data_IF_832140145912
#
_entry.id   IF_832140145912
#
_cell.length_a   1.000
_cell.length_b   1.000
_cell.length_c   1.000
_cell.angle_alpha   90.00
_cell.angle_beta   90.00
_cell.angle_gamma   90.00
#
_symmetry.space_group_name_H-M   'P 1'
#
loop_
_entity.id
_entity.type
_entity.pdbx_description
1 polymer ?
#
# COMPACT_ATOMS: atom_id res chain seq x y z
N UNK A 1 -10.40 -12.39 -2.85
CA UNK A 1 -11.71 -12.35 -3.64
C UNK A 1 -11.84 -13.85 -2.91
N UNK A 2 -13.17 -14.15 -3.42
CA UNK A 2 -13.03 -15.74 -3.37
C UNK A 2 -12.75 -16.92 -4.43
N UNK A 3 -12.47 -16.41 -5.37
CA UNK A 3 -12.38 -16.53 -7.28
C UNK A 3 -11.20 -16.00 -7.42
N UNK A 4 -10.45 -15.19 -6.78
CA UNK A 4 -9.51 -14.45 -7.33
C UNK A 4 -10.10 -13.20 -8.62
N UNK A 5 -8.92 -12.63 -9.61
CA UNK A 5 -9.35 -11.26 -10.36
C UNK A 5 -9.96 -11.68 -11.60
N UNK A 6 -9.49 -13.05 -11.96
CA UNK A 6 -10.29 -13.34 -13.47
C UNK A 6 -11.81 -14.06 -12.70
N UNK A 7 -11.92 -14.93 -12.10
CA UNK A 7 -12.78 -15.86 -12.20
C UNK A 7 -14.07 -14.48 -11.87
N UNK A 8 -13.78 -13.31 -11.34
CA UNK A 8 -14.58 -12.98 -11.08
C UNK A 8 -14.84 -11.33 -11.81
N UNK A 9 -16.12 -11.34 -12.61
CA UNK A 9 -16.65 -10.50 -13.67
C UNK A 9 -17.04 -9.07 -12.64
N UNK A 10 -16.34 -7.72 -13.36
CA UNK A 10 -18.02 -6.96 -12.67
C UNK A 10 -19.38 -7.01 -12.86
N UNK A 11 -19.86 -7.34 -13.70
CA UNK A 11 -21.33 -8.72 -13.32
C UNK A 11 -21.48 -9.00 -12.18
N UNK A 12 -20.58 -10.42 -12.08
CA UNK A 12 -20.55 -11.04 -10.86
C UNK A 12 -20.89 -10.22 -9.73
N UNK A 13 -19.71 -9.29 -9.48
CA UNK A 13 -19.58 -8.43 -8.01
C UNK A 13 -20.93 -7.54 -8.21
N UNK A 14 -21.31 -6.66 -9.33
CA UNK A 14 -22.59 -5.78 -9.40
C UNK A 14 -24.30 -6.60 -8.83
N UNK A 15 -23.87 -7.75 -9.47
CA UNK A 15 -24.77 -9.30 -8.66
C UNK A 15 -24.69 -9.68 -7.33
N UNK A 16 -23.59 -9.32 -6.82
CA UNK A 16 -23.63 -9.83 -5.22
C UNK A 16 -23.65 -8.72 -4.58
N UNK A 17 -23.47 -7.75 -5.22
CA UNK A 17 -23.48 -6.69 -4.36
C UNK A 17 -24.96 -5.95 -4.63
N UNK A 18 -25.63 -6.49 -5.57
CA UNK A 18 -27.38 -6.07 -5.33
C UNK A 18 -27.27 -4.50 -6.33
N UNK A 19 -26.94 -4.14 -7.05
CA UNK A 19 -26.05 -3.19 -7.77
C UNK A 19 -26.45 -3.53 -9.14
N UNK A 20 -26.65 -2.56 -10.17
CA UNK A 20 -26.23 -2.52 -11.79
C UNK A 20 -25.24 -2.53 -11.74
N UNK A 21 -24.16 -3.50 -13.18
CA UNK A 21 -23.07 -2.64 -13.99
C UNK A 21 -23.07 -1.77 -14.06
N UNK A 22 -23.89 -0.82 -14.61
CA UNK A 22 -23.98 0.47 -15.04
C UNK A 22 -23.54 1.50 -14.06
N UNK A 23 -23.77 1.08 -13.11
CA UNK A 23 -23.74 1.75 -11.37
C UNK A 23 -22.02 1.46 -11.41
N UNK A 24 -21.70 0.14 -11.08
CA UNK A 24 -20.19 0.15 -11.19
C UNK A 24 -19.51 0.30 -11.99
N UNK A 25 -19.96 0.95 -13.00
CA UNK A 25 -19.15 1.45 -14.15
C UNK A 25 -19.33 3.15 -14.26
N UNK A 26 -20.10 3.64 -13.29
CA UNK A 26 -20.48 5.33 -13.48
C UNK A 26 -19.30 5.43 -12.43
N UNK A 27 -19.35 4.36 -11.40
CA UNK A 27 -18.31 5.07 -9.94
C UNK A 27 -17.25 4.47 -10.52
N UNK A 28 -16.59 3.55 -10.93
CA UNK A 28 -15.36 2.93 -11.06
C UNK A 28 -15.15 2.56 -12.34
N UNK A 29 -15.42 3.55 -13.85
CA UNK A 29 -15.38 3.76 -14.72
C UNK A 29 -14.45 1.89 -15.48
N UNK A 30 -14.19 1.08 -14.84
CA UNK A 30 -13.32 0.20 -15.02
C UNK A 30 -13.09 -1.38 -14.13
N UNK A 31 -12.70 -2.24 -14.84
CA UNK A 31 -12.62 -3.30 -13.49
C UNK A 31 -11.16 -2.92 -12.83
N UNK A 32 -10.68 -2.32 -13.56
CA UNK A 32 -8.86 -1.74 -13.02
C UNK A 32 -9.44 -1.17 -11.96
N UNK A 33 -9.90 0.48 -12.43
CA UNK A 33 -10.60 1.29 -11.30
C UNK A 33 -11.22 0.51 -9.94
N UNK A 34 -12.39 0.06 -10.43
CA UNK A 34 -12.70 -0.97 -9.28
C UNK A 34 -11.86 -1.66 -8.10
N UNK A 35 -10.94 -2.12 -8.79
CA UNK A 35 -9.63 -3.18 -8.44
C UNK A 35 -8.58 -1.95 -7.28
N UNK A 36 -8.63 -1.15 -8.10
CA UNK A 36 -7.85 0.32 -7.51
C UNK A 36 -8.55 1.39 -5.87
N UNK A 37 -9.94 1.15 -6.01
CA UNK A 37 -10.61 1.37 -5.37
C UNK A 37 -10.81 0.12 -3.70
N UNK A 38 -10.99 -0.73 -4.46
CA UNK A 38 -10.70 -2.16 -3.63
C UNK A 38 -9.60 -2.23 -2.59
N UNK A 39 -8.33 -1.42 -3.59
CA UNK A 39 -6.67 -1.84 -2.98
C UNK A 39 -6.64 -0.54 -1.94
N UNK A 40 -7.76 0.61 -2.29
CA UNK A 40 -7.89 1.56 -1.52
C UNK A 40 -8.60 1.73 0.09
N UNK A 41 -9.77 0.77 -0.12
CA UNK A 41 -10.06 -0.04 1.01
C UNK A 41 -9.41 -0.65 1.81
N UNK A 42 -8.37 -1.66 1.49
CA UNK A 42 -7.68 -2.06 2.24
C UNK A 42 -6.30 -2.32 2.42
N UNK A 43 -5.71 -1.16 2.00
CA UNK A 43 -4.47 -0.81 1.82
C UNK A 43 -4.28 0.71 2.55
N UNK A 44 -5.36 2.02 2.43
CA UNK A 44 -5.62 3.02 2.74
C UNK A 44 -4.29 3.78 3.42
N UNK A 45 -3.23 3.67 2.12
CA UNK A 45 -1.73 4.18 2.42
C UNK A 45 -2.03 5.54 2.66
N UNK A 46 -2.77 5.81 1.57
CA UNK A 46 -2.65 7.82 1.82
C UNK A 46 -3.32 8.12 2.77
N UNK A 47 -4.65 7.59 3.35
CA UNK A 47 -5.17 7.97 4.93
C UNK A 47 -4.01 7.91 5.60
N UNK A 48 -3.21 6.60 5.88
CA UNK A 48 -2.52 6.62 6.92
C UNK A 48 -1.58 7.75 7.17
N UNK A 49 -0.88 8.12 5.84
CA UNK A 49 0.52 8.77 5.43
C UNK A 49 -0.63 10.50 5.86
N UNK A 50 -1.77 10.62 5.70
CA UNK A 50 -2.18 11.96 5.89
C UNK A 50 -2.41 12.22 7.74
N UNK A 51 -3.36 10.83 8.15
CA UNK A 51 -3.50 11.27 9.61
C UNK A 51 -2.03 11.58 10.09
N UNK A 52 -0.99 10.58 9.81
CA UNK A 52 0.33 10.57 11.08
C UNK A 52 0.89 11.76 10.35
N UNK A 53 0.62 12.51 9.40
CA UNK A 53 1.32 13.75 8.68
C UNK A 53 1.11 15.29 9.45
N UNK A 54 -0.58 14.61 10.03
CA UNK A 54 -1.34 15.88 10.36
C UNK A 54 -1.21 16.07 12.13
N UNK A 55 -0.33 14.87 12.94
CA UNK A 55 0.13 14.91 13.99
C UNK A 55 1.88 14.81 14.29
N UNK A 56 2.19 14.27 13.42
CA UNK A 56 3.78 14.15 13.35
C UNK A 56 4.57 14.67 12.18
N UNK A 57 5.64 15.64 12.32
CA UNK A 57 6.17 15.77 11.39
C UNK A 57 8.15 15.71 11.87
N UNK A 58 8.66 15.85 10.65
CA UNK A 58 10.17 15.62 11.03
C UNK A 58 10.72 14.23 11.21
N UNK A 59 11.63 13.68 12.30
CA UNK A 59 12.19 12.93 12.80
C UNK A 59 10.66 11.92 13.18
N UNK A 60 9.80 12.33 14.05
CA UNK A 60 8.85 11.72 14.31
C UNK A 60 7.91 11.31 13.28
N UNK A 61 7.76 11.28 11.88
CA UNK A 61 7.32 10.84 10.79
C UNK A 61 7.11 9.37 10.67
N UNK A 62 8.35 9.15 10.51
CA UNK A 62 8.89 7.54 9.91
C UNK A 62 8.56 6.49 10.65
N UNK A 63 8.96 6.77 12.19
CA UNK A 63 8.41 5.57 13.34
C UNK A 63 7.08 5.11 13.46
N UNK A 64 6.01 6.68 12.96
CA UNK A 64 4.70 6.67 13.27
C UNK A 64 3.88 5.75 12.20
N UNK A 65 4.78 6.55 10.66
CA UNK A 65 4.21 6.06 9.82
C UNK A 65 4.30 4.24 9.21
N UNK A 66 5.53 3.66 10.00
CA UNK A 66 5.60 2.45 9.70
C UNK A 66 4.67 1.71 10.63
N UNK A 67 4.57 2.14 12.18
CA UNK A 67 4.27 1.30 13.02
C UNK A 67 2.56 1.41 12.48
N UNK A 68 1.92 2.54 12.28
CA UNK A 68 0.44 2.26 11.78
C UNK A 68 0.34 1.45 10.74
N UNK A 69 1.17 1.71 9.20
CA UNK A 69 1.32 0.71 8.06
C UNK A 69 1.47 -0.90 8.36
N UNK A 70 2.42 -1.37 9.94
CA UNK A 70 2.76 -2.64 10.01
C UNK A 70 1.19 -2.88 10.70
N UNK A 71 0.29 -2.21 11.12
CA UNK A 71 -0.82 -2.61 12.28
C UNK A 71 -1.63 -2.85 10.98
N UNK A 72 -1.69 -2.04 9.75
CA UNK A 72 -2.75 -2.80 8.82
C UNK A 72 -2.22 -3.94 8.29
N UNK A 73 -0.96 -4.19 7.77
CA UNK A 73 -0.41 -5.49 7.41
C UNK A 73 -0.73 -6.64 8.68
N UNK A 74 -0.79 -6.63 9.84
CA UNK A 74 -1.14 -7.17 11.02
C UNK A 74 -2.69 -7.32 11.19
N UNK A 75 -3.41 -6.67 10.60
CA UNK A 75 -4.63 -6.66 11.17
C UNK A 75 -5.73 -8.47 10.26
N UNK A 76 -5.88 -9.18 11.39
CA UNK A 76 -6.46 -10.32 10.93
C UNK A 76 -7.63 -9.96 9.16
N UNK A 77 -8.08 -9.12 9.55
CA UNK A 77 -9.04 -9.16 8.18
C UNK A 77 -8.58 -8.45 6.73
N UNK A 78 -7.42 -7.78 7.10
CA UNK A 78 -6.70 -6.84 6.14
C UNK A 78 -5.52 -8.11 5.20
N UNK A 79 -4.69 -8.67 6.44
CA UNK A 79 -3.76 -9.52 5.59
C UNK A 79 -3.50 -10.55 5.24
N UNK A 80 -4.79 -11.54 5.21
CA UNK A 80 -5.00 -12.41 4.22
C UNK A 80 -5.39 -12.16 2.37
N UNK A 81 -6.15 -11.16 2.17
CA UNK A 81 -6.12 -10.42 1.37
C UNK A 81 -5.59 -9.51 0.86
N UNK A 82 -4.34 -8.57 1.69
CA UNK A 82 -3.03 -8.35 1.05
C UNK A 82 -1.72 -8.84 0.62
N UNK A 83 -2.06 -10.68 1.39
CA UNK A 83 -1.27 -11.36 0.33
C UNK A 83 -1.97 -12.24 -0.47
N UNK A 84 -2.81 -11.83 -0.81
CA UNK A 84 -3.67 -13.07 -1.88
C UNK A 84 -3.09 -11.79 -3.27
N UNK A 85 -3.87 -10.66 -2.99
CA UNK A 85 -3.40 -9.46 -3.98
C UNK A 85 -1.91 -9.62 -4.20
N UNK A 86 -0.83 -9.52 -3.66
CA UNK A 86 0.65 -9.64 -4.15
C UNK A 86 0.77 -10.98 -5.10
N UNK A 87 0.38 -12.35 -4.27
CA UNK A 87 0.33 -13.08 -5.08
C UNK A 87 -0.33 -13.00 -6.78
N UNK A 88 -1.78 -12.68 -6.39
CA UNK A 88 -2.08 -12.48 -8.17
C UNK A 88 -1.44 -11.75 -8.37
N UNK A 89 -0.49 -10.38 -7.78
CA UNK A 89 0.03 -9.70 -9.03
C UNK A 89 1.32 -10.52 -9.61
N UNK A 90 1.91 -11.06 -8.80
CA UNK A 90 2.79 -11.96 -9.41
C UNK A 90 2.75 -13.00 -10.35
N UNK A 91 1.29 -13.05 -10.36
CA UNK A 91 1.24 -14.28 -11.32
C UNK A 91 0.35 -13.97 -12.70
N UNK A 92 -0.01 -12.74 -12.60
CA UNK A 92 -0.58 -11.88 -13.72
C UNK A 92 -0.11 -10.49 -14.28
N UNK A 93 0.87 -10.45 -15.33
CA UNK A 93 1.49 -8.98 -15.96
C UNK A 93 0.18 -7.78 -15.83
N UNK A 94 -0.95 -8.22 -16.51
CA UNK A 94 -1.93 -7.33 -15.88
C UNK A 94 -2.40 -6.87 -14.74
N UNK A 95 -2.65 -7.65 -13.82
CA UNK A 95 -2.41 -7.49 -12.37
C UNK A 95 -1.56 -6.44 -11.96
N UNK A 96 -0.39 -7.11 -11.99
CA UNK A 96 0.88 -6.41 -11.78
C UNK A 96 0.92 -4.91 -12.41
N UNK A 97 0.11 -4.55 -13.51
CA UNK A 97 0.35 -3.33 -14.22
C UNK A 97 -0.82 -2.29 -13.62
N UNK A 98 -1.93 -2.98 -12.84
CA UNK A 98 -3.15 -2.38 -11.99
C UNK A 98 -2.52 -2.00 -10.69
N UNK A 99 -1.42 -2.99 -9.98
CA UNK A 99 -1.04 -2.54 -8.54
C UNK A 99 -0.07 -1.41 -8.75
N UNK A 100 1.11 -1.64 -10.32
CA UNK A 100 2.01 -0.63 -10.23
C UNK A 100 0.94 0.62 -10.36
N UNK A 101 -0.04 0.90 -11.03
CA UNK A 101 -0.43 2.08 -11.40
C UNK A 101 -1.43 2.90 -9.77
N UNK A 102 -2.14 2.13 -9.01
CA UNK A 102 -2.06 2.06 -7.73
C UNK A 102 -1.23 2.38 -7.23
N UNK A 103 0.26 2.07 -6.29
CA UNK A 103 1.06 2.52 -5.68
C UNK A 103 1.93 3.51 -6.33
N UNK A 104 1.70 4.02 -7.53
CA UNK A 104 2.34 5.44 -8.30
C UNK A 104 0.95 6.30 -7.71
N UNK A 105 -0.15 6.29 -7.81
CA UNK A 105 -1.29 6.98 -7.90
C UNK A 105 -1.47 7.77 -6.78
N UNK A 106 -1.10 6.42 -5.57
CA UNK A 106 -1.63 6.61 -4.06
C UNK A 106 -0.94 6.16 -2.88
N UNK A 107 0.57 6.06 -3.09
CA UNK A 107 1.54 5.71 -2.57
C UNK A 107 2.29 7.09 -2.98
N UNK A 108 3.07 7.13 -4.26
CA UNK A 108 3.94 7.90 -4.85
C UNK A 108 3.78 9.47 -4.39
N UNK A 109 2.63 9.79 -5.34
CA UNK A 109 1.90 10.86 -5.57
C UNK A 109 1.91 11.92 -4.34
N UNK A 110 0.65 10.66 -3.33
CA UNK A 110 0.40 11.57 -2.51
C UNK A 110 1.65 11.44 -1.21
N UNK A 111 2.72 10.62 -0.99
CA UNK A 111 4.19 11.02 -0.34
C UNK A 111 4.53 12.35 -1.45
N UNK A 112 4.94 12.48 -2.36
CA UNK A 112 5.52 13.75 -3.22
C UNK A 112 5.13 14.93 -2.63
N UNK A 113 3.38 14.86 -2.49
CA UNK A 113 2.56 15.77 -1.97
C UNK A 113 2.97 16.44 -0.97
N UNK A 114 3.16 15.48 0.18
CA UNK A 114 3.48 15.32 2.04
C UNK A 114 4.74 16.00 2.02
N UNK A 115 5.82 15.77 1.07
CA UNK A 115 7.13 16.39 1.26
C UNK A 115 7.30 17.70 0.63
N UNK A 116 6.93 17.68 -0.35
CA UNK A 116 7.28 18.97 -1.31
C UNK A 116 8.22 19.15 -1.71
N UNK A 117 8.68 19.75 -2.71
CA UNK A 117 10.28 20.34 -3.04
C UNK A 117 10.81 19.63 -4.34
N UNK A 118 11.75 20.18 -4.86
CA UNK A 118 12.12 19.43 -6.18
C UNK A 118 11.76 17.71 -6.53
N UNK A 119 12.93 17.49 -5.43
CA UNK A 119 12.77 15.80 -5.04
C UNK A 119 12.25 15.07 -4.47
N UNK A 120 10.93 15.10 -4.50
CA UNK A 120 9.89 14.80 -3.79
C UNK A 120 9.61 13.39 -4.17
N UNK A 121 9.23 12.96 -5.42
CA UNK A 121 9.05 12.12 -6.19
C UNK A 121 10.07 10.86 -5.78
N UNK A 122 11.18 11.39 -5.99
CA UNK A 122 12.43 10.57 -5.71
C UNK A 122 12.34 9.92 -4.24
N UNK A 123 12.04 11.32 -3.30
CA UNK A 123 12.29 10.57 -2.07
C UNK A 123 11.04 9.72 -1.64
N UNK A 124 9.68 9.91 -2.33
CA UNK A 124 8.84 9.22 -1.99
C UNK A 124 9.02 7.60 -2.87
N UNK A 125 9.55 7.41 -3.90
CA UNK A 125 9.89 6.24 -4.49
C UNK A 125 10.84 5.62 -3.41
N UNK A 126 11.78 6.21 -2.89
CA UNK A 126 12.50 5.38 -1.82
C UNK A 126 12.25 5.29 -0.56
N UNK A 127 11.07 5.91 -0.31
CA UNK A 127 10.56 5.24 0.82
C UNK A 127 9.46 4.22 0.71
N UNK A 128 8.72 4.46 -0.01
CA UNK A 128 7.82 2.96 -0.91
C UNK A 128 8.55 1.81 -1.20
N UNK A 129 9.76 1.95 -1.40
CA UNK A 129 11.00 1.20 -1.42
C UNK A 129 11.08 0.72 -0.50
N UNK A 130 11.71 0.61 0.83
CA UNK A 130 11.87 0.75 1.89
C UNK A 130 10.59 -0.11 2.71
N UNK A 131 9.57 0.92 2.54
CA UNK A 131 8.21 0.08 3.01
C UNK A 131 7.95 -1.77 2.32
N UNK A 132 7.91 -1.41 1.00
CA UNK A 132 7.41 -2.65 0.23
C UNK A 132 8.76 -3.90 0.15
N UNK A 133 9.80 -3.19 0.74
CA UNK A 133 10.82 -4.71 1.03
C UNK A 133 10.20 -5.16 2.47
N UNK A 134 9.81 -4.07 3.53
CA UNK A 134 9.44 -4.70 4.66
C UNK A 134 8.12 -5.51 4.44
N UNK A 135 7.40 -5.28 3.52
CA UNK A 135 6.11 -6.02 3.18
C UNK A 135 6.08 -7.70 3.09
N UNK A 136 7.36 -7.45 1.84
CA UNK A 136 7.70 -8.11 1.18
C UNK A 136 8.38 -9.38 1.83
N UNK A 137 9.50 -8.91 2.53
CA UNK A 137 9.92 -9.78 3.66
C UNK A 137 9.52 -10.60 4.80
N UNK A 138 8.32 -9.71 5.25
CA UNK A 138 7.84 -9.97 6.40
C UNK A 138 6.71 -10.81 6.23
N UNK A 139 5.61 -10.43 5.57
CA UNK A 139 4.53 -10.91 5.42
C UNK A 139 4.35 -12.11 4.23
N UNK A 140 5.36 -11.75 3.07
CA UNK A 140 5.20 -12.46 1.88
C UNK A 140 6.28 -13.49 2.24
N UNK A 141 7.51 -13.28 1.89
CA UNK A 141 8.80 -14.45 1.58
C UNK A 141 8.86 -14.86 2.95
N UNK A 142 8.29 -14.53 4.13
CA UNK A 142 8.90 -15.09 5.93
C UNK A 142 9.67 -15.17 6.10
N UNK A 143 10.75 -14.30 5.52
CA UNK A 143 12.33 -14.45 5.47
C UNK A 143 12.20 -14.16 7.48
N UNK A 144 13.58 -14.86 8.20
CA UNK A 144 14.05 -14.78 9.61
C UNK A 144 14.86 -13.60 10.06
N UNK A 145 15.06 -13.09 10.75
CA UNK A 145 14.57 -13.16 12.13
C UNK A 145 13.29 -11.92 11.61
N UNK A 146 13.20 -10.93 10.41
CA UNK A 146 12.13 -9.96 10.24
C UNK A 146 10.83 -10.76 10.42
N UNK A 147 10.19 -11.67 10.19
CA UNK A 147 9.18 -12.15 9.94
C UNK A 147 8.83 -12.60 11.37
N UNK A 148 9.59 -12.93 12.33
CA UNK A 148 9.51 -12.96 13.51
C UNK A 148 9.43 -11.53 14.57
N UNK A 149 10.37 -10.97 14.11
CA UNK A 149 10.60 -9.86 14.97
C UNK A 149 9.18 -8.59 15.21
N UNK A 150 9.26 -8.46 17.04
CA UNK A 150 7.94 -7.53 16.91
C UNK A 150 7.66 -6.56 16.46
N UNK A 151 6.81 -6.21 16.03
CA UNK A 151 6.30 -4.42 15.97
C UNK A 151 7.01 -3.26 15.92
N UNK A 152 7.87 -3.15 17.44
CA UNK A 152 8.63 -1.82 17.91
C UNK A 152 10.09 -2.78 17.38
N UNK A 153 10.57 -3.58 17.36
CA UNK A 153 12.08 -4.16 16.79
C UNK A 153 12.02 -3.79 15.11
N UNK A 154 11.31 -3.56 14.41
CA UNK A 154 10.91 -3.37 13.20
C UNK A 154 10.75 -1.70 13.00
N UNK A 155 9.92 -1.26 13.73
CA UNK A 155 10.16 0.48 13.91
C UNK A 155 11.51 0.71 14.52
N UNK A 156 11.86 0.24 15.29
CA UNK A 156 13.40 0.59 15.70
C UNK A 156 14.39 0.63 14.84
N UNK A 157 14.59 -0.81 13.77
CA UNK A 157 15.45 -0.95 13.41
C UNK A 157 15.21 0.02 11.91
N UNK A 158 14.24 -0.03 11.32
CA UNK A 158 13.89 0.81 9.95
C UNK A 158 13.35 1.95 9.82
N UNK A 159 12.69 2.64 10.64
CA UNK A 159 12.04 3.80 10.89
C UNK A 159 13.75 4.40 10.33
N UNK A 160 14.96 4.55 10.72
CA UNK A 160 15.67 5.51 10.62
C UNK A 160 16.12 5.05 9.06
N UNK A 161 16.02 4.21 8.48
CA UNK A 161 16.20 4.00 7.00
C UNK A 161 15.42 4.84 6.02
N UNK A 162 13.87 4.68 6.75
CA UNK A 162 12.59 5.45 6.02
C UNK A 162 12.57 6.29 6.30
N UNK A 163 12.77 7.06 7.40
CA UNK A 163 13.02 8.83 7.55
C UNK A 163 14.41 8.97 6.63
N UNK A 164 15.50 8.88 6.64
CA UNK A 164 16.95 9.06 5.21
C UNK A 164 15.93 8.94 3.92
N UNK A 165 15.03 8.03 3.50
CA UNK A 165 13.96 8.28 2.01
C UNK A 165 13.26 9.12 2.22
N UNK A 166 12.97 9.84 3.37
CA UNK A 166 12.08 10.45 3.46
C UNK A 166 12.30 12.30 3.32
N UNK A 167 13.92 12.60 3.41
CA UNK A 167 14.73 13.22 3.92
C UNK A 167 15.66 13.87 3.06
N UNK A 168 15.68 14.95 2.12
CA UNK A 168 16.71 15.12 1.32
C UNK A 168 17.59 15.61 1.70
N UNK A 169 18.91 14.53 0.83
CA UNK A 169 20.21 14.82 1.61
C UNK A 169 21.16 15.99 0.77
N UNK A 170 21.08 17.20 1.85
CA UNK A 170 22.16 17.98 1.79
C UNK A 170 23.29 17.41 0.95
N UNK A 171 23.18 17.56 0.03
CA UNK A 171 24.99 17.62 -1.17
C UNK A 171 25.78 18.77 -0.59
#
# INVERSE_FOLDING_TARGET
MADGYDATSVRSIAESAGVSHSLVNYHFGSKSGLFSAVLDLVMGPGQVLDRVAARHQGSALAPHLLAQALALWDSPALAPRLRELIRDAAEDPQRAEVLRGYLHSTVVDRFAEQIGGPDAHRLASGAAAVMAGVFLTRYVIRLEPIASMSREEIVRYVAPVLQASLTPRRR
#
